data_IF_344163733146
#
_entry.id   IF_344163733146
#
_cell.length_a   1.000
_cell.length_b   1.000
_cell.length_c   1.000
_cell.angle_alpha   90.00
_cell.angle_beta   90.00
_cell.angle_gamma   90.00
#
_symmetry.space_group_name_H-M   'P 1'
#
loop_
_entity.id
_entity.type
_entity.pdbx_description
1 polymer ?
#
# COMPACT_ATOMS: atom_id res chain seq x y z
N UNK A 1 8.15 26.59 -22.66
CA UNK A 1 6.91 25.86 -21.17
C UNK A 1 7.91 25.19 -19.81
N UNK A 2 7.92 25.85 -19.29
CA UNK A 2 8.58 25.09 -17.96
C UNK A 2 7.67 24.72 -16.24
N UNK A 3 6.37 25.16 -16.59
CA UNK A 3 5.86 24.77 -15.50
C UNK A 3 5.01 23.44 -14.74
N UNK A 4 5.77 22.30 -15.08
CA UNK A 4 5.53 21.28 -14.50
C UNK A 4 5.85 20.76 -13.71
N UNK A 5 7.47 21.35 -13.31
CA UNK A 5 8.81 21.08 -12.33
C UNK A 5 8.70 21.73 -11.49
N UNK A 6 7.55 22.46 -10.66
CA UNK A 6 7.51 23.38 -9.83
C UNK A 6 6.36 22.84 -9.14
N UNK A 7 5.01 22.85 -9.36
CA UNK A 7 3.60 21.95 -8.77
C UNK A 7 4.03 20.62 -8.10
N UNK A 8 4.74 19.58 -8.74
CA UNK A 8 5.26 18.39 -8.68
C UNK A 8 6.08 18.54 -7.42
N UNK A 9 7.29 19.51 -7.19
CA UNK A 9 8.19 19.54 -6.40
C UNK A 9 7.36 19.97 -5.29
N UNK A 10 7.17 21.08 -4.96
CA UNK A 10 5.85 21.85 -4.00
C UNK A 10 5.20 20.43 -3.33
N UNK A 11 4.46 20.05 -3.69
CA UNK A 11 3.66 19.12 -3.66
C UNK A 11 4.24 17.69 -2.72
N UNK A 12 5.19 17.29 -3.36
CA UNK A 12 6.51 16.22 -2.82
C UNK A 12 7.23 16.87 -1.23
N UNK A 13 7.51 17.75 -1.25
CA UNK A 13 8.06 18.97 0.32
C UNK A 13 7.28 19.02 1.09
N UNK A 14 5.66 19.06 0.97
CA UNK A 14 4.86 19.45 1.64
C UNK A 14 4.15 17.89 2.30
N UNK A 15 4.32 16.72 1.30
CA UNK A 15 3.43 15.48 2.08
C UNK A 15 4.13 15.28 3.37
N UNK A 16 3.44 14.85 3.98
CA UNK A 16 3.65 14.03 5.33
C UNK A 16 3.94 12.74 5.54
N UNK A 17 3.19 11.87 4.16
CA UNK A 17 3.86 10.58 3.83
C UNK A 17 3.81 10.47 2.63
N UNK A 18 4.98 10.25 2.03
CA UNK A 18 5.54 9.61 1.11
C UNK A 18 5.75 7.96 0.47
N UNK A 19 5.13 7.63 -0.69
CA UNK A 19 5.47 6.52 -0.83
C UNK A 19 5.73 6.38 -2.99
N UNK A 20 6.97 5.68 -2.73
CA UNK A 20 7.72 5.61 -4.14
C UNK A 20 7.20 4.20 -4.20
N UNK A 21 6.52 4.04 -5.30
CA UNK A 21 5.97 2.72 -5.73
C UNK A 21 6.93 1.91 -7.32
N UNK A 22 6.94 2.88 -7.98
CA UNK A 22 7.46 2.50 -9.34
C UNK A 22 8.56 2.15 -9.34
N UNK A 23 9.12 1.88 -8.01
CA UNK A 23 10.81 0.88 -8.17
C UNK A 23 10.60 0.65 -6.74
N UNK A 24 11.94 -0.15 -5.95
CA UNK A 24 11.83 -0.01 -4.91
C UNK A 24 10.96 0.38 -3.99
N UNK A 25 9.96 -0.08 -3.09
CA UNK A 25 9.23 0.56 -1.88
C UNK A 25 10.56 1.14 -1.15
N UNK A 26 9.94 2.30 -0.98
CA UNK A 26 10.23 3.75 -0.19
C UNK A 26 9.15 3.94 0.22
N UNK A 27 9.00 4.38 1.56
CA UNK A 27 8.06 5.01 2.46
C UNK A 27 8.36 5.75 3.43
N UNK A 28 8.11 7.20 3.40
CA UNK A 28 8.55 8.04 4.28
C UNK A 28 7.41 9.28 5.33
N UNK A 29 7.78 9.53 6.28
CA UNK A 29 6.85 9.97 7.30
C UNK A 29 7.29 10.74 7.92
N UNK A 30 7.26 12.48 7.45
CA UNK A 30 7.71 13.80 7.67
C UNK A 30 9.28 13.52 7.42
N UNK A 31 9.18 12.97 6.04
CA UNK A 31 10.93 13.02 5.24
C UNK A 31 11.80 12.13 6.06
N UNK A 32 11.22 11.20 6.72
CA UNK A 32 11.86 10.22 7.69
C UNK A 32 11.94 8.78 7.10
N UNK A 33 13.01 8.18 6.63
CA UNK A 33 12.50 6.78 6.26
C UNK A 33 11.72 5.68 7.10
N UNK A 34 10.60 5.36 6.40
CA UNK A 34 9.85 4.91 7.77
C UNK A 34 10.62 3.08 7.84
N UNK A 35 11.26 2.62 8.76
CA UNK A 35 12.05 1.75 8.95
C UNK A 35 11.19 0.61 9.64
N UNK A 36 10.48 0.93 10.50
CA UNK A 36 9.79 0.36 11.21
C UNK A 36 8.85 -0.80 10.78
N UNK A 37 8.16 0.20 9.33
CA UNK A 37 6.98 -1.30 8.66
C UNK A 37 7.86 -2.45 8.14
N UNK A 38 8.21 -3.07 8.58
CA UNK A 38 8.94 -4.23 8.21
C UNK A 38 8.50 -5.21 7.79
N UNK A 39 7.15 -5.61 7.95
CA UNK A 39 6.29 -6.35 7.54
C UNK A 39 5.53 -6.23 6.42
N UNK A 40 6.02 -6.76 5.07
CA UNK A 40 5.53 -7.22 3.99
C UNK A 40 3.93 -6.99 3.65
N UNK A 41 3.45 -7.59 4.22
CA UNK A 41 1.84 -7.36 4.30
C UNK A 41 1.57 -6.79 4.99
N UNK A 42 2.04 -6.02 5.68
CA UNK A 42 1.60 -4.38 6.20
C UNK A 42 1.77 -3.56 5.32
N UNK A 43 3.57 -3.63 4.34
CA UNK A 43 3.25 -2.42 3.35
C UNK A 43 2.45 -2.61 2.37
N UNK A 44 2.34 -3.84 1.85
CA UNK A 44 1.45 -4.07 0.69
C UNK A 44 0.10 -3.92 0.85
N UNK A 45 -0.79 -3.50 2.06
CA UNK A 45 -1.46 -2.76 2.81
C UNK A 45 -2.07 -1.50 2.55
N UNK A 46 -0.68 -0.82 2.93
CA UNK A 46 -0.59 0.51 2.67
C UNK A 46 -0.37 0.79 1.61
N UNK A 47 0.16 0.25 0.40
CA UNK A 47 0.32 0.57 -0.96
C UNK A 47 -0.65 0.10 -1.57
N UNK A 48 -1.73 -0.99 -1.63
CA UNK A 48 -2.29 -1.01 -2.10
C UNK A 48 -3.94 -0.18 -1.84
N UNK A 49 -4.13 1.00 -0.24
CA UNK A 49 -4.75 1.55 0.09
C UNK A 49 -4.22 3.20 -0.69
N UNK A 50 -3.26 3.49 -0.83
CA UNK A 50 -2.42 4.84 -1.03
C UNK A 50 -2.87 4.58 -2.99
N UNK A 51 -2.44 3.40 -3.26
CA UNK A 51 -2.70 3.92 -4.91
C UNK A 51 -4.52 3.44 -5.48
N UNK A 52 -5.12 3.02 -4.13
CA UNK A 52 -6.51 2.90 -4.70
C UNK A 52 -7.19 4.45 -4.30
N UNK A 53 -7.01 4.75 -3.39
CA UNK A 53 -6.93 5.87 -2.59
C UNK A 53 -8.76 6.06 -2.22
N UNK A 54 -9.27 4.45 -2.60
CA UNK A 54 -10.81 4.00 -1.80
C UNK A 54 -10.94 3.76 -0.50
N UNK A 55 -11.59 3.74 -0.12
CA UNK A 55 -11.88 2.56 1.19
C UNK A 55 -12.76 1.90 0.47
N UNK A 56 -11.97 0.40 1.34
CA UNK A 56 -11.95 -0.95 1.39
C UNK A 56 -12.41 -1.53 2.51
N UNK A 57 -13.08 -2.75 1.99
CA UNK A 57 -14.07 -3.66 3.33
C UNK A 57 -12.92 -4.52 3.59
N UNK A 58 -13.14 -4.59 5.42
CA UNK A 58 -12.11 -4.97 5.89
C UNK A 58 -11.92 -6.58 5.82
N UNK A 59 -12.82 -6.99 5.18
CA UNK A 59 -13.00 -8.56 5.04
C UNK A 59 -12.56 -8.99 3.48
N UNK A 60 -12.67 -7.72 2.48
CA UNK A 60 -11.89 -8.08 1.47
C UNK A 60 -10.21 -7.80 1.08
N UNK A 61 -9.72 -6.82 2.25
CA UNK A 61 -9.12 -7.03 2.56
C UNK A 61 -8.00 -8.23 2.91
N UNK A 62 -8.47 -8.63 3.81
CA UNK A 62 -8.52 -10.21 4.63
C UNK A 62 -7.94 -11.03 3.75
N UNK A 63 -9.40 -11.31 2.94
CA UNK A 63 -8.75 -12.22 1.86
C UNK A 63 -7.97 -12.50 0.78
N UNK A 64 -7.86 -10.79 0.23
CA UNK A 64 -6.65 -10.40 -0.72
C UNK A 64 -4.86 -10.65 -0.04
N UNK A 65 -4.67 -9.99 1.19
CA UNK A 65 -3.17 -10.47 1.26
C UNK A 65 -3.07 -11.54 2.23
N UNK A 66 -4.16 -12.34 2.78
CA UNK A 66 -3.61 -13.80 3.59
C UNK A 66 -5.01 -14.85 2.84
N UNK A 67 -5.09 -14.74 1.99
CA UNK A 67 -5.50 -15.55 0.83
C UNK A 67 -5.70 -17.25 1.51
N UNK A 68 -4.18 -17.56 1.67
CA UNK A 68 -3.73 -18.50 2.01
C UNK A 68 -4.55 -19.14 3.45
N UNK A 69 -5.04 -18.28 4.44
CA UNK A 69 -5.30 -18.24 5.87
C UNK A 69 -6.77 -18.42 5.93
N UNK A 70 -7.23 -18.96 6.87
CA UNK A 70 -8.72 -18.89 7.65
C UNK A 70 -9.02 -17.64 7.70
N UNK A 71 -10.90 -17.43 6.99
CA UNK A 71 -10.97 -16.27 7.61
C UNK A 71 -10.67 -15.72 9.19
N UNK A 72 -11.05 -16.56 10.09
CA UNK A 72 -10.44 -15.94 11.48
C UNK A 72 -9.46 -15.53 11.95
N UNK A 73 -7.75 -16.38 11.16
CA UNK A 73 -7.09 -16.01 11.02
C UNK A 73 -6.43 -14.67 9.99
N UNK A 74 -7.09 -14.38 8.92
CA UNK A 74 -6.35 -13.75 8.16
C UNK A 74 -6.91 -11.93 8.87
N UNK A 75 -8.05 -12.30 9.53
CA UNK A 75 -8.58 -11.00 10.50
C UNK A 75 -7.72 -10.64 11.42
N UNK A 76 -7.46 -11.29 11.76
CA UNK A 76 -6.71 -11.65 13.02
C UNK A 76 -5.50 -10.48 12.49
N UNK A 77 -4.89 -11.42 11.50
CA UNK A 77 -3.54 -10.58 11.06
C UNK A 77 -3.70 -9.41 10.14
N UNK A 78 -5.18 -8.93 9.14
CA UNK A 78 -5.47 -7.96 9.12
C UNK A 78 -5.68 -6.71 10.25
N UNK A 79 -6.21 -7.28 11.48
CA UNK A 79 -5.98 -6.24 12.60
C UNK A 79 -4.90 -6.23 13.28
N UNK A 80 -3.52 -7.06 13.61
CA UNK A 80 -2.41 -7.03 13.90
C UNK A 80 -1.57 -5.54 12.86
N UNK A 81 -1.90 -6.15 11.32
CA UNK A 81 -1.25 -5.21 10.62
C UNK A 81 -1.54 -3.47 10.25
N UNK A 82 -2.74 -3.54 10.86
CA UNK A 82 -3.42 -2.40 11.01
C UNK A 82 -2.99 -1.44 12.55
N UNK A 83 -2.69 -2.05 13.05
CA UNK A 83 -1.91 -1.51 14.37
C UNK A 83 -0.81 -1.03 14.17
N UNK A 84 0.33 -2.02 13.31
CA UNK A 84 1.59 -1.53 13.48
C UNK A 84 1.48 -0.41 12.08
N UNK A 85 0.32 -0.37 11.13
CA UNK A 85 0.39 0.67 10.20
C UNK A 85 -0.20 1.92 10.99
N UNK A 86 -0.81 2.13 12.18
CA UNK A 86 -1.27 3.54 12.80
C UNK A 86 0.11 3.97 13.08
N UNK A 87 1.08 2.81 14.21
CA UNK A 87 2.35 3.08 14.98
C UNK A 87 3.00 3.54 13.73
N UNK A 88 3.40 3.11 12.87
CA UNK A 88 4.70 3.36 11.76
C UNK A 88 4.05 4.97 10.96
N UNK A 89 3.11 4.99 10.59
CA UNK A 89 2.87 6.05 9.45
C UNK A 89 1.12 6.57 10.35
N UNK A 90 0.96 6.85 11.64
CA UNK A 90 -0.05 7.36 12.23
C UNK A 90 -1.42 7.83 11.75
N UNK A 91 -2.11 8.65 11.60
CA UNK A 91 -3.25 8.38 11.36
C UNK A 91 -3.85 9.06 9.61
N UNK A 92 -2.50 8.39 8.79
CA UNK A 92 -2.77 8.53 7.89
C UNK A 92 -3.36 7.37 6.85
N UNK A 93 -4.20 6.22 7.85
CA UNK A 93 -4.90 5.53 7.75
C UNK A 93 -6.08 5.53 8.95
N UNK A 94 -7.20 5.53 8.39
CA UNK A 94 -8.31 5.07 9.11
C UNK A 94 -8.98 3.93 8.51
N UNK A 95 -9.45 3.45 10.02
CA UNK A 95 -9.78 2.14 10.31
C UNK A 95 -11.15 1.90 11.04
N UNK A 96 -12.25 2.01 10.44
CA UNK A 96 -13.56 1.47 11.06
C UNK A 96 -14.11 0.17 11.53
N UNK A 97 -15.11 -0.17 11.71
CA UNK A 97 -15.33 -1.82 12.31
C UNK A 97 -15.61 -2.61 10.57
N UNK A 98 -16.07 -1.89 9.63
CA UNK A 98 -16.51 -2.26 8.27
C UNK A 98 -15.08 -1.95 7.75
N UNK A 99 -14.55 -0.89 7.44
CA UNK A 99 -13.87 -0.31 6.40
C UNK A 99 -12.63 0.14 6.85
N UNK A 100 -11.08 -0.02 5.54
CA UNK A 100 -10.10 1.28 5.63
C UNK A 100 -9.74 1.47 4.67
N UNK A 101 -9.47 3.06 4.96
CA UNK A 101 -8.96 3.81 3.75
C UNK A 101 -8.00 4.79 4.32
N UNK A 102 -7.60 5.33 2.83
CA UNK A 102 -6.29 6.19 3.78
C UNK A 102 -7.08 7.56 4.19
N UNK A 103 -6.42 8.64 4.88
CA UNK A 103 -6.93 9.89 5.62
C UNK A 103 -6.72 11.14 4.65
N UNK A 104 -8.02 11.53 3.83
CA UNK A 104 -7.87 12.81 2.80
C UNK A 104 -7.62 13.71 3.79
N UNK A 105 -7.85 13.82 4.55
CA UNK A 105 -7.46 15.24 5.56
C UNK A 105 -5.72 15.15 6.03
N UNK A 106 -5.07 14.44 5.53
CA UNK A 106 -3.66 14.27 5.63
C UNK A 106 -2.67 14.21 3.99
N UNK A 107 -1.74 15.11 4.12
CA UNK A 107 -1.08 14.98 2.66
C UNK A 107 -0.33 13.66 2.24
N UNK A 108 -1.19 12.86 1.28
CA UNK A 108 -0.12 11.82 1.06
C UNK A 108 0.21 12.29 -0.52
N UNK A 109 1.42 11.61 -0.78
CA UNK A 109 1.93 11.99 -2.16
C UNK A 109 2.73 10.13 -2.41
N UNK A 110 2.21 10.12 -3.62
CA UNK A 110 2.47 8.53 -4.03
C UNK A 110 2.62 9.03 -5.90
N UNK A 111 4.29 8.66 -6.33
CA UNK A 111 4.29 8.49 -7.42
C UNK A 111 3.78 7.74 -8.73
N UNK A 112 3.05 7.36 -8.22
CA UNK A 112 2.30 6.55 -8.95
C UNK A 112 0.90 7.25 -9.62
N UNK A 113 0.49 7.89 -8.84
CA UNK A 113 -0.73 8.85 -8.84
C UNK A 113 0.02 10.17 -9.88
N UNK A 114 1.15 10.50 -9.65
CA UNK A 114 2.04 11.38 -10.24
C UNK A 114 1.73 10.76 -11.75
N UNK A 115 2.65 9.71 -11.78
CA UNK A 115 2.84 9.21 -13.11
C UNK A 115 1.17 9.16 -14.12
N UNK A 116 0.15 8.61 -13.44
CA UNK A 116 -1.10 8.73 -14.18
C UNK A 116 -1.45 10.08 -14.82
N UNK A 117 -1.44 10.59 -13.80
CA UNK A 117 -1.59 11.99 -13.78
C UNK A 117 -1.27 12.77 -14.86
N UNK A 118 0.17 12.47 -15.09
CA UNK A 118 1.05 13.35 -16.44
C UNK A 118 1.12 11.76 -17.61
N UNK A 119 0.41 11.03 -17.86
CA UNK A 119 -0.08 10.21 -18.94
C UNK A 119 -1.48 10.53 -19.42
N UNK A 120 -2.20 10.92 -18.57
CA UNK A 120 -3.43 11.51 -19.06
C UNK A 120 -3.30 12.55 -19.36
N UNK A 121 -2.73 13.42 -18.96
CA UNK A 121 -2.75 15.32 -19.72
C UNK A 121 -1.70 14.77 -21.28
N UNK A 122 -0.58 13.94 -21.47
CA UNK A 122 -0.56 13.59 -22.60
C UNK A 122 -1.13 12.81 -23.48
N UNK A 123 -2.01 12.23 -23.28
CA UNK A 123 -3.32 11.24 -24.14
C UNK A 123 -4.57 11.81 -24.65
N UNK A 124 -4.50 13.52 -24.16
CA UNK A 124 -5.66 14.10 -24.81
C UNK A 124 -6.75 13.91 -24.44
N UNK A 125 -7.34 12.89 -22.96
CA UNK A 125 -8.18 12.44 -22.91
C UNK A 125 -8.81 11.02 -22.79
N UNK A 126 -7.84 10.03 -23.68
CA UNK A 126 -8.58 9.26 -23.66
C UNK A 126 -8.74 8.42 -22.28
N UNK A 127 -10.40 7.78 -22.23
CA UNK A 127 -10.42 7.51 -20.74
C UNK A 127 -9.58 6.27 -20.13
N UNK A 128 -9.15 6.56 -19.23
CA UNK A 128 -8.14 5.63 -18.16
C UNK A 128 -8.95 4.67 -17.54
N UNK A 129 -9.40 3.22 -17.79
CA UNK A 129 -9.95 2.85 -17.45
C UNK A 129 -10.05 3.04 -16.09
N UNK A 130 -11.26 2.91 -15.57
CA UNK A 130 -11.96 3.48 -13.77
C UNK A 130 -10.84 2.46 -12.52
N UNK A 131 -10.96 1.36 -13.20
CA UNK A 131 -10.20 0.22 -12.51
C UNK A 131 -8.90 -0.19 -12.61
N UNK A 132 -7.64 0.73 -13.63
CA UNK A 132 -6.41 0.38 -13.74
C UNK A 132 -6.06 0.25 -12.23
N UNK A 133 -6.11 1.82 -11.67
CA UNK A 133 -5.62 1.58 -10.46
C UNK A 133 -5.62 0.20 -9.47
N UNK A 134 -6.61 -0.24 -9.32
CA UNK A 134 -6.95 -1.60 -8.49
C UNK A 134 -6.39 -2.92 -9.47
N UNK A 135 -6.46 -3.25 -10.75
CA UNK A 135 -5.80 -3.72 -11.39
C UNK A 135 -4.33 -4.01 -11.20
N UNK A 136 -4.02 -3.26 -11.54
CA UNK A 136 -2.36 -2.34 -11.13
C UNK A 136 -1.61 -2.70 -9.22
N UNK A 137 -2.86 -2.16 -8.39
CA UNK A 137 -2.73 -2.70 -7.04
C UNK A 137 -2.94 -4.06 -6.41
N UNK A 138 -3.60 -4.68 -7.26
CA UNK A 138 -3.99 -6.32 -7.12
C UNK A 138 -2.67 -6.90 -7.75
N UNK A 139 -2.04 -6.81 -8.73
CA UNK A 139 -0.63 -7.47 -9.22
C UNK A 139 0.32 -7.05 -8.36
N UNK A 140 0.56 -6.01 -8.23
CA UNK A 140 1.45 -5.30 -6.84
C UNK A 140 1.03 -6.12 -5.61
N UNK A 141 -0.15 -7.15 -5.04
CA UNK A 141 -0.33 -7.58 -4.02
C UNK A 141 0.29 -8.58 -4.56
N UNK A 142 0.01 -9.50 -5.36
CA UNK A 142 0.49 -10.72 -5.85
C UNK A 142 1.94 -11.37 -5.94
N UNK A 143 2.69 -9.66 -6.23
CA UNK A 143 4.22 -10.24 -6.09
C UNK A 143 4.52 -9.75 -5.18
N UNK A 144 4.52 -8.97 -3.68
CA UNK A 144 4.19 -9.67 -2.53
C UNK A 144 4.24 -10.55 -1.81
N UNK A 145 2.77 -11.51 -1.84
CA UNK A 145 2.55 -12.59 -1.46
C UNK A 145 3.04 -13.79 -1.93
N UNK A 146 2.88 -13.29 -3.69
CA UNK A 146 3.45 -14.81 -4.06
C UNK A 146 4.91 -15.01 -3.15
N UNK A 147 6.11 -14.32 -3.19
CA UNK A 147 7.31 -14.58 -2.11
C UNK A 147 6.65 -15.29 -0.36
N UNK A 148 6.02 -15.25 -0.17
CA UNK A 148 5.02 -15.96 1.35
C UNK A 148 5.16 -17.46 1.20
N UNK A 149 4.87 -17.92 -0.31
CA UNK A 149 4.77 -19.41 -0.37
C UNK A 149 6.02 -19.99 -0.93
N UNK A 150 6.89 -18.90 -1.27
CA UNK A 150 8.21 -19.62 -1.13
C UNK A 150 8.68 -19.69 -0.01
N UNK A 151 8.83 -19.06 0.78
CA UNK A 151 9.58 -19.19 2.00
C UNK A 151 8.50 -20.08 2.92
N UNK A 152 7.24 -20.14 3.33
CA UNK A 152 6.88 -21.16 3.71
C UNK A 152 7.10 -22.68 3.41
N UNK A 153 7.60 -22.89 2.32
CA UNK A 153 8.04 -24.28 1.68
C UNK A 153 9.94 -24.97 1.87
N UNK A 154 10.28 -23.71 2.74
CA UNK A 154 11.67 -23.64 3.22
C UNK A 154 12.07 -23.96 4.58
N UNK A 155 11.05 -24.12 5.02
CA UNK A 155 11.44 -24.24 6.52
C UNK A 155 11.37 -25.36 6.78
N UNK A 156 12.24 -26.06 7.35
CA UNK A 156 12.75 -27.39 7.62
C UNK A 156 11.95 -28.08 8.57
N UNK A 157 11.54 -29.33 8.76
CA UNK A 157 10.93 -30.19 9.67
C UNK A 157 11.95 -29.90 11.09
N UNK A 158 11.29 -29.23 12.55
CA UNK A 158 12.45 -28.86 13.02
C UNK A 158 12.31 -30.61 13.68
N UNK A 159 13.74 -31.24 13.69
CA UNK A 159 13.88 -32.36 14.68
C UNK A 159 13.06 -32.27 16.10
N UNK A 160 12.29 -32.95 16.32
CA UNK A 160 12.22 -33.00 17.77
C UNK A 160 13.22 -34.23 18.13
N UNK A 161 14.19 -33.58 19.35
CA UNK A 161 15.39 -33.93 20.30
C UNK A 161 13.89 -34.47 21.50
N UNK A 162 14.72 -35.82 21.80
CA UNK A 162 14.49 -36.33 23.58
C UNK A 162 13.09 -36.34 24.13
#
# INVERSE_FOLDING_TARGET
>A
MPEVKEESRSVFEAAELKLSVLGPLQIEVGGTSCVDLTAQKAQALLVYLGVTARAQDRQLLAGLLWSDSTERLARTSLRKALVQLRQSVGDHILADRQTVSVNRQRTIWIDAHIFERACQRLQGGVPVDPNARERCARRFISIVTSFSAIFARMTPPSLKSG
#
